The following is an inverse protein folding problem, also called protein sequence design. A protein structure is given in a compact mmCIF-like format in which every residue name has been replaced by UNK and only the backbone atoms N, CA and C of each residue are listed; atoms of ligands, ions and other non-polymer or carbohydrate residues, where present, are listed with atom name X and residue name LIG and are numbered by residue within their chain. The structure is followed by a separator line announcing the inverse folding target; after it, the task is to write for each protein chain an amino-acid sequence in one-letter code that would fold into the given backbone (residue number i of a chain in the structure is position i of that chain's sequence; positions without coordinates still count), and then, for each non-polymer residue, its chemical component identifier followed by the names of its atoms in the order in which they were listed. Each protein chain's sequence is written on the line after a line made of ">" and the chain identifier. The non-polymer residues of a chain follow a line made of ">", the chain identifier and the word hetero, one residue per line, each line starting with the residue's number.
data_IF_357680892393
#
_entry.id   IF_357680892393
#
_cell.length_a   1.000
_cell.length_b   1.000
_cell.length_c   1.000
_cell.angle_alpha   90.00
_cell.angle_beta   90.00
_cell.angle_gamma   90.00
#
_symmetry.space_group_name_H-M   'P 1'
#
loop_
_entity.id
_entity.type
_entity.pdbx_description
1 polymer ?
#
# COMPACT_ATOMS: atom_id res chain seq x y z
N UNK A 1 5.27 13.78 18.32
CA UNK A 1 6.13 13.32 17.12
C UNK A 1 6.19 13.95 16.25
N UNK A 2 6.98 14.55 15.29
CA UNK A 2 7.60 15.59 13.91
C UNK A 2 7.25 14.42 12.77
N UNK A 3 7.26 14.66 11.49
CA UNK A 3 7.40 14.03 10.80
C UNK A 3 8.83 13.53 10.69
N UNK A 4 9.60 14.82 11.08
CA UNK A 4 11.56 14.27 10.79
C UNK A 4 11.71 13.33 12.00
N UNK A 5 11.08 13.05 12.96
CA UNK A 5 11.48 12.17 14.48
C UNK A 5 11.19 10.86 13.67
N UNK A 6 9.92 10.95 13.16
CA UNK A 6 9.33 9.88 12.36
C UNK A 6 10.06 8.94 11.01
N UNK A 7 10.36 10.39 10.01
CA UNK A 7 11.17 9.45 9.46
C UNK A 7 12.53 8.63 9.95
N UNK A 8 13.46 10.02 10.82
CA UNK A 8 14.17 9.24 11.16
C UNK A 8 14.47 7.71 11.95
N UNK A 9 13.12 7.45 12.52
CA UNK A 9 12.79 6.39 13.24
C UNK A 9 12.63 5.21 12.10
N UNK A 10 11.83 5.43 10.68
CA UNK A 10 12.14 4.52 9.94
C UNK A 10 13.24 4.16 9.38
N UNK A 11 14.15 5.06 9.44
CA UNK A 11 15.71 4.50 8.69
C UNK A 11 16.40 4.05 9.94
N UNK A 12 16.56 4.27 10.95
CA UNK A 12 17.19 3.74 12.13
C UNK A 12 16.69 2.53 12.74
N UNK A 13 15.37 2.08 12.78
CA UNK A 13 14.50 1.41 13.39
C UNK A 13 14.12 0.44 13.02
N UNK A 14 13.15 0.86 11.90
CA UNK A 14 12.13 -0.06 10.79
C UNK A 14 13.64 -0.94 9.50
N UNK A 15 14.88 0.01 9.04
CA UNK A 15 15.57 -0.76 8.95
C UNK A 15 15.85 0.18 6.89
N UNK A 16 14.53 0.82 6.72
CA UNK A 16 14.48 1.63 5.46
C UNK A 16 15.80 2.38 4.76
N UNK A 17 16.31 2.70 4.10
CA UNK A 17 17.41 2.81 3.04
C UNK A 17 16.57 4.06 2.37
N UNK A 18 17.86 5.06 1.96
CA UNK A 18 17.55 6.26 1.31
C UNK A 18 16.76 5.55 -0.13
N UNK A 19 16.93 4.60 -0.68
CA UNK A 19 16.34 4.11 -2.15
C UNK A 19 14.30 3.56 -1.78
N UNK A 20 14.38 3.49 -0.30
CA UNK A 20 13.01 3.19 -0.01
C UNK A 20 11.72 4.18 -0.25
N UNK A 21 11.95 5.43 -0.04
CA UNK A 21 11.65 6.79 0.58
C UNK A 21 12.43 7.82 -0.54
N UNK A 22 11.17 8.47 -1.15
CA UNK A 22 10.99 9.59 -1.75
C UNK A 22 10.30 10.73 -1.70
N UNK A 23 10.73 11.87 -1.72
CA UNK A 23 9.70 13.22 -1.90
C UNK A 23 8.96 13.47 -3.37
N UNK A 24 7.99 13.57 -2.93
CA UNK A 24 6.98 13.68 -4.36
C UNK A 24 6.76 15.12 -4.56
N UNK A 25 6.99 15.89 -5.62
CA UNK A 25 6.59 17.17 -5.69
C UNK A 25 5.68 17.79 -5.26
N UNK A 26 4.26 17.21 -4.98
CA UNK A 26 2.80 17.43 -4.32
C UNK A 26 3.28 17.69 -2.61
N UNK A 27 4.18 17.24 -2.41
CA UNK A 27 4.18 17.59 -1.01
C UNK A 27 4.45 16.64 0.02
N UNK A 28 4.40 15.45 0.09
CA UNK A 28 4.10 14.15 0.68
C UNK A 28 5.24 13.21 0.62
N UNK A 29 5.44 12.48 0.93
CA UNK A 29 6.25 10.95 1.03
C UNK A 29 6.29 9.89 0.36
N UNK A 30 7.00 9.53 -0.40
CA UNK A 30 6.21 8.17 -1.43
C UNK A 30 7.07 7.14 -0.45
N UNK A 31 6.82 5.96 -0.20
CA UNK A 31 7.57 4.87 0.27
C UNK A 31 7.15 3.90 -0.82
N UNK A 32 8.67 3.29 -1.34
CA UNK A 32 8.23 2.49 -2.15
C UNK A 32 8.08 0.44 -1.60
N UNK A 33 8.02 -0.10 -2.26
CA UNK A 33 7.20 -1.23 -1.58
C UNK A 33 8.36 -2.29 -0.72
N UNK A 34 9.70 -1.85 -1.13
CA UNK A 34 10.54 -2.40 0.10
C UNK A 34 10.37 -2.00 1.10
N UNK A 35 9.84 -0.57 1.31
CA UNK A 35 10.08 0.03 2.73
C UNK A 35 9.02 -0.28 3.49
N UNK A 36 7.27 -0.56 2.36
CA UNK A 36 6.40 -1.07 2.87
C UNK A 36 6.44 -1.92 3.50
N UNK A 37 6.70 -3.33 3.30
CA UNK A 37 7.62 -4.54 3.69
C UNK A 37 8.37 -4.40 4.89
N UNK A 38 9.55 -3.50 5.20
CA UNK A 38 10.15 -3.09 6.25
C UNK A 38 9.55 -2.81 7.27
N UNK A 39 8.40 -2.13 7.30
CA UNK A 39 7.72 -1.48 8.29
C UNK A 39 6.81 -2.46 8.82
N UNK A 40 6.25 -2.75 8.03
CA UNK A 40 5.27 -4.09 8.23
C UNK A 40 6.02 -5.06 8.89
N UNK A 41 7.04 -5.78 8.81
CA UNK A 41 8.39 -6.10 9.65
C UNK A 41 8.54 -5.31 10.85
N UNK A 42 8.77 -4.02 10.92
CA UNK A 42 8.76 -3.65 12.33
C UNK A 42 7.83 -3.69 12.84
N UNK A 43 6.64 -3.31 12.77
CA UNK A 43 5.29 -3.18 13.41
C UNK A 43 4.75 -4.54 13.71
N UNK A 44 4.77 -5.45 13.52
CA UNK A 44 4.61 -6.92 13.20
C UNK A 44 3.11 -6.53 12.92
N UNK A 45 3.00 -6.35 11.51
CA UNK A 45 1.45 -6.05 11.18
C UNK A 45 0.90 -7.06 10.41
N UNK A 46 0.53 -7.83 10.65
CA UNK A 46 0.06 -9.16 10.22
C UNK A 46 -0.94 -8.66 8.63
N UNK A 47 -1.09 -9.60 6.96
CA UNK A 47 -2.23 -9.25 6.73
C UNK A 47 -2.61 -10.35 5.95
N UNK A 48 -3.81 -10.43 5.94
CA UNK A 48 -4.26 -11.98 4.90
C UNK A 48 -4.96 -10.94 4.03
N UNK A 49 -5.39 -11.18 2.71
CA UNK A 49 -5.61 -11.31 1.51
C UNK A 49 -6.92 -12.42 0.93
N UNK A 50 -8.10 -11.37 0.10
CA UNK A 50 -9.33 -12.07 -0.32
C UNK A 50 -9.51 -11.75 -1.38
N UNK A 51 -9.69 -12.30 -2.48
CA UNK A 51 -9.05 -11.63 -3.91
C UNK A 51 -10.68 -12.22 -4.45
N UNK A 52 -11.42 -10.38 -4.82
CA UNK A 52 -12.66 -10.81 -6.26
C UNK A 52 -12.13 -10.26 -7.62
N UNK A 53 -12.58 -10.93 -8.68
CA UNK A 53 -12.35 -11.11 -9.78
C UNK A 53 -13.92 -10.39 -10.61
N UNK A 54 -14.06 -9.20 -11.33
CA UNK A 54 -15.19 -9.22 -12.22
C UNK A 54 -15.25 -9.33 -13.42
N UNK A 55 -15.32 -9.24 -14.10
CA UNK A 55 -14.76 -9.67 -15.64
C UNK A 55 -16.52 -8.82 -15.91
N UNK A 56 -16.41 -7.75 -16.43
CA UNK A 56 -17.56 -7.06 -17.38
C UNK A 56 -16.90 -6.39 -18.91
N UNK A 57 -18.18 -6.84 -19.45
CA UNK A 57 -18.47 -6.65 -21.24
C UNK A 57 -19.02 -5.47 -21.32
N UNK A 58 -18.56 -4.28 -22.06
CA UNK A 58 -19.04 -2.75 -22.22
C UNK A 58 -18.58 -2.68 -23.69
N UNK A 59 -19.59 -2.13 -24.52
CA UNK A 59 -19.12 -1.93 -25.99
C UNK A 59 -18.42 -3.32 -26.79
N UNK A 60 -18.36 -4.27 -26.63
CA UNK A 60 -18.01 -5.20 -26.81
C UNK A 60 -16.67 -5.67 -26.15
N UNK A 61 -15.99 -5.12 -24.98
CA UNK A 61 -14.96 -5.12 -24.85
C UNK A 61 -14.73 -5.96 -23.73
N UNK A 62 -14.22 -7.16 -23.24
CA UNK A 62 -13.88 -7.36 -21.74
C UNK A 62 -12.73 -6.92 -21.53
N UNK A 63 -13.70 -6.13 -19.95
CA UNK A 63 -13.04 -5.24 -18.75
C UNK A 63 -12.82 -6.38 -17.36
N UNK A 64 -11.59 -6.47 -17.49
CA UNK A 64 -11.06 -7.26 -15.74
C UNK A 64 -11.33 -5.72 -14.30
N UNK A 65 -11.91 -6.43 -13.41
CA UNK A 65 -11.69 -5.82 -12.50
C UNK A 65 -11.53 -6.42 -11.32
N UNK A 66 -9.92 -6.23 -10.83
CA UNK A 66 -9.53 -7.38 -9.89
C UNK A 66 -9.62 -6.06 -8.67
N UNK A 67 -10.42 -6.56 -7.21
CA UNK A 67 -10.68 -6.54 -5.73
C UNK A 67 -9.95 -7.40 -4.63
N UNK A 68 -8.58 -6.46 -4.39
CA UNK A 68 -7.87 -7.46 -3.17
C UNK A 68 -8.85 -7.14 -1.51
N UNK A 69 -9.29 -7.06 -0.61
CA UNK A 69 -9.71 -6.94 0.55
C UNK A 69 -8.17 -7.53 1.42
N UNK A 70 -7.69 -6.32 1.72
CA UNK A 70 -6.40 -6.79 2.80
C UNK A 70 -7.19 -6.84 4.40
N UNK A 71 -6.66 -7.91 5.28
CA UNK A 71 -7.43 -7.77 6.72
C UNK A 71 -6.10 -7.80 7.15
N UNK A 72 -6.06 -6.62 7.47
CA UNK A 72 -4.64 -6.20 8.92
C UNK A 72 -4.86 -6.32 10.07
N UNK A 73 -4.11 -6.99 10.84
CA UNK A 73 -3.66 -6.96 12.48
C UNK A 73 -2.92 -6.16 12.63
N UNK A 74 -3.02 -5.40 13.76
CA UNK A 74 -2.13 -4.49 14.82
C UNK A 74 -1.99 -4.68 16.16
N UNK A 75 -1.67 -5.76 16.89
CA UNK A 75 -2.21 -5.60 18.38
C UNK A 75 -3.51 -5.80 18.60
N UNK A 76 -4.46 -5.47 19.14
CA UNK A 76 -5.35 -5.26 19.01
C UNK A 76 -6.51 -4.91 18.09
N UNK A 77 -5.91 -4.21 17.39
CA UNK A 77 -6.28 -3.37 16.25
C UNK A 77 -6.98 -4.14 14.87
N UNK A 78 -7.94 -4.21 14.40
CA UNK A 78 -7.80 -4.88 12.82
C UNK A 78 -8.97 -3.94 11.67
N UNK A 79 -8.34 -3.91 10.86
CA UNK A 79 -8.88 -3.17 9.68
C UNK A 79 -8.75 -3.74 8.62
N UNK A 80 -9.55 -3.63 7.53
CA UNK A 80 -9.80 -3.73 6.23
C UNK A 80 -9.65 -2.56 5.43
N UNK A 81 -8.94 -3.36 4.29
CA UNK A 81 -8.65 -1.88 3.15
C UNK A 81 -8.77 -2.82 2.04
N UNK A 82 -9.30 -2.27 0.88
CA UNK A 82 -9.03 -2.60 -0.47
C UNK A 82 -8.40 -1.82 -1.50
N UNK A 83 -7.55 -2.75 -2.18
CA UNK A 83 -6.48 -2.37 -3.75
C UNK A 83 -7.02 -2.73 -4.66
N UNK A 84 -7.81 -2.06 -6.18
CA UNK A 84 -8.08 -2.67 -7.40
C UNK A 84 -6.53 -1.96 -8.60
N UNK A 85 -6.69 -3.14 -9.55
CA UNK A 85 -6.67 -3.01 -10.58
C UNK A 85 -7.52 -3.42 -11.82
N UNK A 86 -7.84 -2.63 -12.73
CA UNK A 86 -8.20 -2.49 -13.60
C UNK A 86 -7.79 -1.81 -15.11
N UNK A 87 -7.90 -2.39 -16.75
CA UNK A 87 -7.38 -1.48 -17.20
C UNK A 87 -7.50 -0.05 -17.76
N UNK A 88 -8.16 0.63 -16.10
CA UNK A 88 -8.27 1.94 -16.40
C UNK A 88 -7.04 2.59 -15.29
N UNK A 89 -6.45 1.89 -14.40
CA UNK A 89 -5.68 1.93 -13.43
C UNK A 89 -4.43 0.97 -13.61
N UNK A 90 -4.19 0.25 -14.43
CA UNK A 90 -3.29 -0.48 -14.35
C UNK A 90 -2.91 -0.98 -15.40
N UNK A 91 -1.48 -0.38 -16.18
CA UNK A 91 -0.61 -0.61 -17.02
C UNK A 91 -0.12 -1.60 -17.03
N UNK A 92 -0.12 -2.31 -16.54
CA UNK A 92 1.26 -3.28 -16.31
C UNK A 92 0.98 -5.42 -16.38
N UNK A 93 1.35 -6.46 -16.79
CA UNK A 93 0.25 -7.31 -16.86
C UNK A 93 -0.07 -8.20 -15.72
N UNK A 94 0.02 -7.25 -14.38
CA UNK A 94 0.14 -8.37 -13.51
C UNK A 94 -1.18 -7.44 -12.38
N UNK A 95 -1.65 -7.87 -12.64
CA UNK A 95 -3.22 -6.80 -11.96
C UNK A 95 -3.20 -7.23 -10.63
N UNK A 96 -3.67 -8.73 -10.34
CA UNK A 96 -3.51 -9.30 -9.10
C UNK A 96 -2.65 -8.80 -8.36
N UNK A 97 -1.95 -8.72 -8.64
CA UNK A 97 -0.20 -8.79 -7.37
C UNK A 97 -0.25 -6.97 -7.48
N UNK A 98 -0.88 -6.20 -8.90
CA UNK A 98 -0.94 -4.40 -8.13
C UNK A 98 -1.81 -4.48 -7.54
N UNK A 99 -3.14 -4.84 -7.69
CA UNK A 99 -4.27 -5.03 -6.40
C UNK A 99 -3.90 -5.29 -5.09
N UNK A 100 -3.01 -5.90 -4.86
CA UNK A 100 -2.46 -7.06 -3.22
C UNK A 100 -1.32 -5.93 -3.01
N UNK A 101 -0.63 -5.37 -3.61
CA UNK A 101 0.39 -4.27 -2.93
C UNK A 101 -0.56 -2.86 -2.83
N UNK A 102 -1.59 -2.63 -3.50
CA UNK A 102 -2.34 -1.28 -3.46
C UNK A 102 -3.04 -1.91 -1.86
N UNK A 103 -3.83 -3.06 -1.77
CA UNK A 103 -4.39 -3.06 -0.13
C UNK A 103 -3.36 -3.38 0.27
N UNK A 104 -2.30 -4.03 0.32
CA UNK A 104 -1.13 -3.67 1.75
C UNK A 104 -1.22 -2.82 1.98
N UNK A 105 -0.43 -2.10 1.15
CA UNK A 105 0.36 -0.25 1.22
C UNK A 105 -0.88 0.27 2.08
N UNK A 106 -2.07 0.21 2.40
CA UNK A 106 -3.43 0.77 2.71
C UNK A 106 -3.19 0.42 4.02
N UNK A 107 -3.37 -0.96 3.96
CA UNK A 107 -3.81 -1.83 5.52
C UNK A 107 -2.49 -1.49 6.50
N UNK A 108 -1.22 -1.54 5.78
CA UNK A 108 -0.03 -1.10 6.80
C UNK A 108 -0.02 0.56 7.19
N UNK A 109 -0.01 1.82 6.39
CA UNK A 109 0.24 2.71 6.66
C UNK A 109 -0.83 3.25 7.56
N UNK A 110 -1.88 2.93 7.43
CA UNK A 110 -3.29 3.06 8.22
C UNK A 110 -3.32 2.42 9.78
N UNK A 111 -2.83 1.46 10.04
CA UNK A 111 -2.46 0.76 10.73
C UNK A 111 -1.29 1.50 12.14
N UNK A 112 -0.13 1.71 11.07
CA UNK A 112 1.04 2.24 11.75
C UNK A 112 0.56 3.87 11.98
N UNK A 113 -0.37 4.32 11.47
CA UNK A 113 -1.04 5.68 11.56
C UNK A 113 0.22 6.90 10.55
N UNK A 114 1.00 6.00 9.46
CA UNK A 114 1.70 7.11 9.05
C UNK A 114 1.10 7.94 7.89
N UNK A 115 0.31 7.39 7.19
CA UNK A 115 -0.91 8.48 6.42
C UNK A 115 -0.50 9.81 7.34
N UNK A 116 -1.45 10.02 8.32
CA UNK A 116 -1.38 11.01 9.10
C UNK A 116 0.03 11.80 9.01
N UNK A 117 1.04 11.80 8.67
CA UNK A 117 2.55 12.58 8.40
C UNK A 117 2.83 12.30 7.18
N UNK A 118 1.90 12.33 6.42
CA UNK A 118 2.24 12.38 4.81
C UNK A 118 2.49 11.35 3.94
N UNK A 119 2.92 10.38 4.56
CA UNK A 119 3.78 8.94 4.13
C UNK A 119 2.17 8.72 3.09
N UNK A 120 2.93 8.14 2.17
CA UNK A 120 1.96 7.09 1.35
C UNK A 120 2.71 6.04 0.30
N UNK A 121 2.43 5.01 0.15
CA UNK A 121 2.76 3.98 -0.51
C UNK A 121 2.51 4.01 -2.45
N UNK A 122 3.98 3.80 -3.10
CA UNK A 122 4.21 4.42 -4.44
C UNK A 122 3.35 3.25 -4.80
N UNK A 123 2.41 2.21 -4.27
CA UNK A 123 1.00 1.15 -4.90
C UNK A 123 0.35 1.48 -5.41
N UNK A 124 0.03 2.74 -4.32
CA UNK A 124 -1.55 3.78 -4.29
C UNK A 124 -1.53 4.95 -5.16
N UNK A 125 -0.69 5.48 -5.95
CA UNK A 125 -0.45 6.05 -6.42
C UNK A 125 -0.59 5.81 -7.98
N UNK A 126 -1.59 6.51 -9.01
CA UNK A 126 -1.59 6.16 -10.21
C UNK A 126 -1.66 6.98 -10.93
#
# INVERSE_FOLDING_TARGET
>A
MTEAELKNQLYTQAGLVREDLYDDPRGFKVIKRNGIEKIQAHYNVSVTFDLHEDIVQNEGRMMQFIRVKATGKLGNRTIETYGEASSMNCVNKYPIATAEKRALSRAVLKLTGLYKYGFFGQDEII
#
